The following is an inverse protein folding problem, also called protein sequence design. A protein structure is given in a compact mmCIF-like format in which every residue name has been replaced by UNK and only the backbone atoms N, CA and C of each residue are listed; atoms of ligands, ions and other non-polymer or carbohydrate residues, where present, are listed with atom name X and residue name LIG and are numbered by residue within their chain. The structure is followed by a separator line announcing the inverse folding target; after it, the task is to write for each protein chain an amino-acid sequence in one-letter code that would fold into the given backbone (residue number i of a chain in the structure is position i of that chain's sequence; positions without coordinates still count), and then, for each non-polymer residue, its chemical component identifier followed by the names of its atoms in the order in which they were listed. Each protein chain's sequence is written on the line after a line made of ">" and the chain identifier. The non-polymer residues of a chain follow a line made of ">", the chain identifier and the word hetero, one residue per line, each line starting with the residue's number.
data_IF_612422898035
#
_entry.id   IF_612422898035
#
_cell.length_a   1.000
_cell.length_b   1.000
_cell.length_c   1.000
_cell.angle_alpha   90.00
_cell.angle_beta   90.00
_cell.angle_gamma   90.00
#
_symmetry.space_group_name_H-M   'P 1'
#
loop_
_entity.id
_entity.type
_entity.pdbx_description
1 polymer ?
#
# COMPACT_ATOMS: atom_id res chain seq x y z
N UNK A 1 -3.78 -10.52 13.76
CA UNK A 1 -2.14 -10.05 14.20
C UNK A 1 -2.03 -11.04 15.03
N UNK A 2 -2.52 -12.15 15.84
CA UNK A 2 -1.76 -13.33 16.25
C UNK A 2 -1.52 -14.40 14.80
N UNK A 3 -2.04 -14.30 14.22
CA UNK A 3 -2.44 -15.86 12.99
C UNK A 3 -1.45 -14.98 11.89
N UNK A 4 -1.25 -13.82 11.85
CA UNK A 4 -0.10 -13.01 10.60
C UNK A 4 0.97 -13.43 11.11
N UNK A 5 1.36 -13.48 12.55
CA UNK A 5 2.41 -13.57 13.33
C UNK A 5 2.97 -15.17 13.20
N UNK A 6 1.60 -16.02 13.61
CA UNK A 6 1.68 -17.63 13.19
C UNK A 6 2.18 -17.82 11.90
N UNK A 7 1.70 -17.20 10.59
CA UNK A 7 2.14 -17.53 9.26
C UNK A 7 3.74 -17.13 9.17
N UNK A 8 3.63 -15.38 9.49
CA UNK A 8 5.73 -15.53 9.49
C UNK A 8 6.69 -16.33 10.19
N UNK A 9 5.80 -16.43 10.93
CA UNK A 9 7.00 -17.35 12.18
C UNK A 9 7.27 -18.77 11.63
N UNK A 10 5.77 -19.23 10.95
CA UNK A 10 6.08 -20.68 10.36
C UNK A 10 7.05 -20.73 9.11
N UNK A 11 7.20 -19.56 8.59
CA UNK A 11 8.36 -19.42 7.43
C UNK A 11 8.88 -18.11 7.90
N UNK A 12 9.62 -18.36 8.77
CA UNK A 12 10.73 -17.26 9.27
C UNK A 12 12.12 -17.22 8.92
N UNK A 13 12.54 -18.15 8.36
CA UNK A 13 13.44 -17.87 7.19
C UNK A 13 13.24 -17.82 5.70
N UNK A 14 12.30 -17.89 5.65
CA UNK A 14 11.87 -17.30 4.07
C UNK A 14 11.16 -15.51 4.32
N UNK A 15 10.85 -15.38 5.10
CA UNK A 15 10.44 -14.11 5.61
C UNK A 15 11.51 -13.16 6.65
N UNK A 16 12.79 -13.58 6.86
CA UNK A 16 13.65 -12.82 7.65
C UNK A 16 14.98 -12.85 5.82
N UNK A 17 15.10 -13.75 5.42
CA UNK A 17 15.56 -13.73 4.22
C UNK A 17 14.97 -12.83 2.91
N UNK A 18 14.01 -12.56 2.79
CA UNK A 18 13.00 -11.19 1.77
C UNK A 18 13.74 -10.09 2.79
N UNK A 19 13.23 -10.01 4.02
CA UNK A 19 13.89 -8.92 4.75
C UNK A 19 15.53 -8.34 4.38
N UNK A 20 16.42 -9.32 4.59
CA UNK A 20 17.58 -9.17 4.06
C UNK A 20 18.13 -9.06 2.62
N UNK A 21 17.02 -9.49 2.01
CA UNK A 21 17.47 -8.98 0.31
C UNK A 21 17.11 -7.43 -0.06
N UNK A 22 15.50 -6.80 0.47
CA UNK A 22 15.26 -5.72 0.86
C UNK A 22 15.94 -4.73 1.15
N UNK A 23 16.75 -4.92 2.74
CA UNK A 23 17.62 -4.14 3.18
C UNK A 23 19.43 -4.15 2.01
N UNK A 24 19.61 -5.34 1.90
CA UNK A 24 20.18 -5.28 0.71
C UNK A 24 20.63 -4.50 -0.35
N UNK A 25 19.17 -4.43 -1.10
CA UNK A 25 19.06 -3.85 -2.29
C UNK A 25 18.64 -2.77 -2.18
N UNK A 26 17.93 -1.99 -1.49
CA UNK A 26 18.01 -0.75 -0.23
C UNK A 26 19.52 -0.29 -0.22
N UNK A 27 20.38 -0.70 -0.14
CA UNK A 27 21.84 -0.08 0.40
C UNK A 27 22.72 -0.32 -0.90
N UNK A 28 22.78 -0.94 -2.01
CA UNK A 28 22.54 -1.26 -3.08
C UNK A 28 22.02 0.50 -4.04
N UNK A 29 20.85 0.56 -3.75
CA UNK A 29 20.55 1.72 -4.80
C UNK A 29 21.17 3.07 -3.69
N UNK A 30 21.15 2.69 -2.71
CA UNK A 30 22.01 4.31 -2.21
C UNK A 30 23.63 4.62 -2.77
N UNK A 31 24.11 3.00 -2.82
CA UNK A 31 25.46 2.51 -3.46
C UNK A 31 25.61 3.71 -4.70
N UNK A 32 24.52 3.15 -5.59
CA UNK A 32 24.20 3.58 -7.03
C UNK A 32 24.00 4.94 -7.09
N UNK A 33 23.01 5.90 -5.92
CA UNK A 33 22.92 7.50 -5.94
C UNK A 33 24.51 8.50 -5.27
N UNK A 34 24.57 7.88 -4.62
CA UNK A 34 26.52 8.33 -3.86
C UNK A 34 27.09 8.03 -5.43
N UNK A 35 27.15 7.12 -6.05
CA UNK A 35 28.13 6.74 -7.07
C UNK A 35 28.13 8.28 -8.21
N UNK A 36 26.44 8.38 -8.49
CA UNK A 36 26.04 9.35 -9.36
C UNK A 36 26.18 10.75 -8.35
N UNK A 37 26.54 10.92 -7.41
CA UNK A 37 26.91 12.32 -6.75
C UNK A 37 28.12 12.71 -7.09
N UNK A 38 29.38 11.77 -6.73
CA UNK A 38 30.67 11.45 -6.83
C UNK A 38 30.56 12.11 -7.98
N UNK A 39 30.33 11.35 -9.49
CA UNK A 39 30.56 11.57 -10.72
C UNK A 39 29.91 13.17 -11.45
N UNK A 40 28.67 13.48 -10.55
CA UNK A 40 28.27 14.89 -10.50
C UNK A 40 29.50 16.12 -10.19
N UNK A 41 29.49 15.77 -8.90
CA UNK A 41 30.93 16.24 -8.08
C UNK A 41 32.23 16.40 -9.31
N UNK A 42 33.00 15.31 -9.72
CA UNK A 42 33.80 15.19 -10.68
C UNK A 42 33.57 16.30 -11.86
N UNK A 43 32.86 15.97 -12.35
CA UNK A 43 32.16 16.86 -13.88
C UNK A 43 31.96 17.99 -13.37
N UNK A 44 31.04 18.46 -12.02
CA UNK A 44 31.21 19.81 -11.41
C UNK A 44 32.31 20.64 -11.65
N UNK A 45 33.73 19.93 -11.36
CA UNK A 45 35.22 20.83 -10.89
C UNK A 45 35.70 20.48 -12.48
N UNK A 46 35.31 20.36 -13.40
CA UNK A 46 35.45 20.32 -14.90
C UNK A 46 36.54 19.51 -15.15
N UNK A 47 36.60 18.33 -14.37
CA UNK A 47 37.86 17.28 -14.62
C UNK A 47 36.77 16.16 -15.34
N UNK A 48 37.37 15.51 -16.55
CA UNK A 48 36.92 14.40 -17.28
C UNK A 48 36.79 13.10 -16.15
N UNK A 49 35.89 12.09 -16.29
CA UNK A 49 35.16 10.81 -15.60
C UNK A 49 36.17 10.30 -16.02
N UNK A 50 36.90 9.65 -15.38
CA UNK A 50 38.13 8.49 -15.89
C UNK A 50 37.20 7.22 -15.75
N UNK A 51 37.81 6.55 -17.20
CA UNK A 51 37.02 5.48 -17.42
C UNK A 51 36.68 4.27 -16.74
N UNK A 52 37.42 4.03 -15.39
CA UNK A 52 37.39 3.59 -14.36
C UNK A 52 36.52 3.62 -13.56
N UNK A 53 35.66 4.80 -13.92
CA UNK A 53 34.49 5.36 -12.59
C UNK A 53 33.14 4.85 -13.85
N UNK A 54 33.40 5.05 -14.94
CA UNK A 54 32.66 4.51 -16.04
C UNK A 54 32.00 3.05 -15.89
N UNK A 55 33.10 2.64 -16.07
CA UNK A 55 32.85 0.71 -15.75
C UNK A 55 32.41 0.69 -14.01
N UNK A 56 33.02 1.33 -13.19
CA UNK A 56 32.31 0.73 -11.85
C UNK A 56 30.88 1.25 -11.84
N UNK A 57 30.34 2.39 -12.70
CA UNK A 57 28.76 3.07 -12.61
C UNK A 57 28.28 1.42 -13.40
N UNK A 58 28.81 0.88 -14.47
CA UNK A 58 27.95 0.08 -15.24
C UNK A 58 28.00 -1.30 -14.15
N UNK A 59 28.95 -1.76 -13.53
CA UNK A 59 28.83 -2.57 -12.75
C UNK A 59 27.83 -2.73 -11.49
N UNK A 60 27.78 -1.18 -10.86
CA UNK A 60 26.90 -1.20 -9.70
C UNK A 60 25.15 -0.49 -10.39
N UNK A 61 25.05 -0.58 -12.02
CA UNK A 61 23.84 -0.64 -12.23
C UNK A 61 23.48 -2.17 -12.51
N UNK A 62 24.18 -2.89 -13.19
CA UNK A 62 24.25 -4.34 -13.17
C UNK A 62 23.91 -4.96 -12.22
N UNK A 63 24.62 -4.78 -10.61
CA UNK A 63 24.42 -5.27 -9.03
C UNK A 63 23.12 -4.66 -8.65
N UNK A 64 22.36 -3.58 -8.91
CA UNK A 64 21.40 -2.91 -8.95
C UNK A 64 20.37 -3.56 -9.59
N UNK A 65 20.33 -3.92 -10.85
CA UNK A 65 19.32 -4.69 -11.36
C UNK A 65 19.38 -6.18 -11.24
N UNK A 66 20.16 -6.54 -10.67
CA UNK A 66 20.09 -8.28 -10.41
C UNK A 66 19.67 -8.03 -8.37
N UNK A 67 20.19 -6.86 -7.78
CA UNK A 67 19.54 -7.44 -6.68
C UNK A 67 18.05 -6.93 -6.71
N UNK A 68 17.71 -5.82 -7.27
CA UNK A 68 15.89 -5.49 -7.09
C UNK A 68 15.29 -6.86 -7.55
N UNK A 69 16.22 -7.44 -8.94
CA UNK A 69 15.26 -8.64 -9.50
C UNK A 69 15.05 -9.68 -8.37
N UNK A 70 16.08 -10.44 -7.46
CA UNK A 70 16.10 -11.01 -6.12
C UNK A 70 15.36 -10.72 -5.68
N UNK A 71 15.37 -9.32 -5.00
CA UNK A 71 13.92 -9.10 -4.08
C UNK A 71 12.92 -9.26 -4.40
N UNK A 72 12.29 -8.46 -6.12
CA UNK A 72 10.96 -8.62 -6.52
C UNK A 72 11.00 -10.29 -6.36
N UNK A 73 11.62 -11.28 -6.69
CA UNK A 73 11.39 -12.40 -6.54
C UNK A 73 11.08 -13.55 -5.38
N UNK A 74 12.17 -13.12 -4.55
CA UNK A 74 12.27 -13.71 -3.00
C UNK A 74 11.03 -12.98 -2.53
N UNK A 75 10.23 -12.06 -2.45
CA UNK A 75 9.49 -11.68 -1.64
C UNK A 75 8.11 -11.53 -2.71
N UNK A 76 7.88 -11.98 -3.44
CA UNK A 76 6.70 -12.53 -4.08
C UNK A 76 6.65 -13.78 -4.35
N UNK A 77 8.24 -14.56 -3.99
CA UNK A 77 8.19 -16.30 -3.64
C UNK A 77 7.19 -16.31 -2.33
N UNK A 78 7.78 -15.55 -1.00
CA UNK A 78 7.93 -16.08 0.27
C UNK A 78 5.95 -15.46 0.33
N UNK A 79 5.89 -14.21 -0.35
CA UNK A 79 4.58 -13.88 -0.34
C UNK A 79 3.22 -14.88 -0.67
N UNK A 80 3.64 -16.06 -1.97
CA UNK A 80 2.64 -16.68 -2.43
C UNK A 80 2.67 -18.22 -1.26
N UNK A 81 3.88 -18.33 -0.57
CA UNK A 81 3.64 -19.07 -0.15
C UNK A 81 2.99 -18.90 1.08
N UNK A 82 2.56 -17.54 1.85
CA UNK A 82 1.78 -17.61 2.92
C UNK A 82 0.27 -17.07 2.47
N UNK A 83 0.04 -17.18 1.34
CA UNK A 83 -0.81 -17.24 0.82
C UNK A 83 -1.39 -19.03 0.89
N UNK A 84 -0.56 -19.46 0.24
CA UNK A 84 -1.18 -20.90 -0.20
C UNK A 84 -1.10 -21.46 1.44
N UNK A 85 -0.08 -21.41 2.48
CA UNK A 85 -0.82 -21.95 3.87
C UNK A 85 -2.31 -21.40 4.53
N UNK A 86 -2.19 -19.81 3.75
CA UNK A 86 -3.44 -19.20 4.45
C UNK A 86 -4.97 -20.10 3.94
N UNK A 87 -4.88 -20.12 2.32
CA UNK A 87 -5.82 -20.86 1.61
C UNK A 87 -6.16 -22.30 2.10
N UNK A 88 -4.99 -23.27 2.67
CA UNK A 88 -4.83 -24.28 3.23
C UNK A 88 -5.04 -24.32 4.41
N UNK A 89 -5.27 -23.55 4.94
CA UNK A 89 -5.71 -23.19 6.78
C UNK A 89 -7.09 -23.27 6.64
N UNK A 90 -7.85 -22.54 5.54
CA UNK A 90 -9.18 -22.50 5.81
C UNK A 90 -9.69 -23.40 4.70
N UNK A 91 -8.94 -24.41 4.24
CA UNK A 91 -9.32 -25.53 3.22
C UNK A 91 -9.79 -26.86 4.42
N UNK A 92 -8.63 -26.82 5.42
CA UNK A 92 -8.05 -27.18 6.49
C UNK A 92 -9.74 -27.55 7.60
N UNK A 93 -9.84 -26.09 7.82
CA UNK A 93 -11.34 -25.69 8.82
C UNK A 93 -12.42 -26.11 8.03
N UNK A 94 -12.32 -25.68 6.92
CA UNK A 94 -13.87 -26.13 6.27
C UNK A 94 -13.95 -27.86 6.22
N UNK A 95 -13.00 -28.51 6.04
CA UNK A 95 -13.13 -30.27 6.10
C UNK A 95 -13.11 -30.39 7.35
N UNK A 96 -13.13 -29.64 8.68
CA UNK A 96 -13.13 -30.34 9.92
C UNK A 96 -14.50 -29.98 10.48
N UNK A 97 -15.26 -29.31 9.84
CA UNK A 97 -16.67 -28.89 10.60
C UNK A 97 -17.63 -29.97 10.33
N UNK A 98 -18.22 -30.39 11.61
CA UNK A 98 -19.37 -31.23 11.35
C UNK A 98 -20.48 -30.79 10.29
N UNK A 99 -21.34 -31.81 9.72
CA UNK A 99 -22.11 -31.64 8.93
C UNK A 99 -23.12 -30.75 9.56
N UNK A 100 -23.80 -30.56 10.72
CA UNK A 100 -24.48 -29.61 11.22
C UNK A 100 -23.85 -28.28 11.24
N UNK A 101 -22.61 -27.59 11.23
CA UNK A 101 -22.32 -26.70 11.07
C UNK A 101 -22.02 -25.96 9.52
N UNK A 102 -21.84 -26.80 9.10
CA UNK A 102 -21.69 -26.65 7.28
C UNK A 102 -23.35 -26.07 6.74
N UNK A 103 -24.37 -27.37 7.55
CA UNK A 103 -25.72 -26.66 7.21
C UNK A 103 -26.03 -25.35 7.82
N UNK A 104 -25.24 -25.07 8.65
CA UNK A 104 -25.79 -23.64 9.57
C UNK A 104 -24.88 -22.64 8.12
N UNK A 105 -24.13 -22.79 7.87
CA UNK A 105 -23.10 -22.03 6.60
C UNK A 105 -23.56 -21.97 5.43
N UNK A 106 -24.20 -23.03 5.11
CA UNK A 106 -24.53 -22.97 3.64
C UNK A 106 -26.33 -22.21 3.19
N UNK A 107 -26.19 -21.00 3.68
CA UNK A 107 -26.71 -19.88 3.53
C UNK A 107 -26.44 -18.93 2.74
N UNK A 108 -26.21 -18.83 1.49
CA UNK A 108 -25.35 -18.83 0.69
C UNK A 108 -24.87 -17.52 1.11
N UNK A 109 -25.76 -16.40 1.47
CA UNK A 109 -24.62 -15.38 2.05
C UNK A 109 -23.69 -15.09 2.86
N UNK A 110 -23.39 -15.95 3.58
CA UNK A 110 -22.40 -16.79 4.62
C UNK A 110 -21.28 -17.07 4.00
N UNK A 111 -21.86 -17.99 2.96
CA UNK A 111 -20.20 -18.63 2.51
C UNK A 111 -19.84 -17.86 1.28
N UNK A 112 -20.30 -17.04 0.74
CA UNK A 112 -20.05 -15.85 -0.01
C UNK A 112 -19.44 -14.84 0.72
N UNK A 113 -19.92 -14.05 2.03
CA UNK A 113 -18.90 -13.10 2.63
C UNK A 113 -18.14 -14.08 3.07
N UNK A 114 -17.71 -15.23 3.65
CA UNK A 114 -16.20 -15.89 4.02
C UNK A 114 -15.40 -15.77 3.17
N UNK A 115 -15.63 -16.00 1.42
CA UNK A 115 -14.99 -16.44 0.06
C UNK A 115 -13.93 -15.01 -0.34
N UNK A 116 -15.35 -13.78 -0.03
CA UNK A 116 -15.01 -12.61 -0.21
C UNK A 116 -13.88 -11.92 0.60
N UNK A 117 -13.99 -12.20 2.11
CA UNK A 117 -13.26 -11.86 3.12
C UNK A 117 -12.08 -12.83 3.09
N UNK A 118 -11.92 -14.13 2.32
CA UNK A 118 -10.41 -14.64 2.34
C UNK A 118 -9.47 -14.02 1.02
N UNK A 119 -10.10 -13.54 0.10
CA UNK A 119 -9.90 -13.45 -1.42
C UNK A 119 -9.28 -11.53 -0.79
N UNK A 120 -9.70 -11.02 0.06
CA UNK A 120 -9.54 -9.59 0.22
C UNK A 120 -8.03 -9.67 1.26
N UNK A 121 -8.54 -10.76 2.39
CA UNK A 121 -7.03 -10.81 3.17
C UNK A 121 -5.68 -11.20 1.70
N UNK A 122 -6.30 -12.24 0.88
CA UNK A 122 -5.12 -12.76 0.19
C UNK A 122 -4.76 -11.52 -0.63
N UNK A 123 -5.65 -10.91 -1.06
CA UNK A 123 -5.05 -10.03 -2.49
C UNK A 123 -4.29 -8.56 -1.57
N UNK A 124 -4.58 -8.27 -0.32
CA UNK A 124 -3.89 -7.31 0.86
C UNK A 124 -2.75 -7.73 1.31
N UNK A 125 -2.57 -9.06 1.51
CA UNK A 125 -0.96 -10.21 1.44
C UNK A 125 0.07 -10.04 0.42
N UNK A 126 -1.04 -9.88 -1.17
CA UNK A 126 -0.11 -10.23 -1.98
C UNK A 126 0.49 -8.74 -2.69
N UNK A 127 -0.48 -8.04 -2.55
CA UNK A 127 -0.34 -6.49 -2.94
C UNK A 127 0.61 -5.59 -1.92
N UNK A 128 -0.26 -5.53 -0.53
CA UNK A 128 0.49 -4.39 0.10
C UNK A 128 1.47 -4.86 1.22
N UNK A 129 1.47 -5.94 1.89
CA UNK A 129 2.12 -6.65 2.89
C UNK A 129 3.79 -6.00 3.38
N UNK A 130 4.48 -6.72 2.00
CA UNK A 130 5.97 -6.99 1.44
C UNK A 130 6.39 -5.59 0.67
N UNK A 131 5.32 -4.53 0.12
CA UNK A 131 5.34 -3.46 0.04
C UNK A 131 5.17 -1.94 0.81
N UNK A 132 4.73 -2.48 1.77
CA UNK A 132 5.07 -1.79 3.24
C UNK A 132 6.00 -1.80 3.53
N UNK A 133 6.52 -3.28 4.06
CA UNK A 133 7.60 -3.66 4.74
C UNK A 133 9.00 -2.83 3.52
N UNK A 134 9.04 -3.09 2.18
CA UNK A 134 10.14 -2.47 1.56
C UNK A 134 10.33 -1.05 1.23
N UNK A 135 8.79 0.09 1.48
CA UNK A 135 8.44 1.41 1.83
C UNK A 135 9.10 2.27 3.44
N UNK A 136 9.18 0.94 4.39
CA UNK A 136 9.95 1.14 5.46
C UNK A 136 11.06 0.90 5.75
N UNK A 137 11.72 0.17 4.85
CA UNK A 137 13.14 -0.20 4.80
C UNK A 137 13.87 1.07 4.14
N UNK A 138 13.19 1.56 2.84
CA UNK A 138 13.30 2.19 1.95
C UNK A 138 13.58 3.66 2.35
N UNK A 139 12.71 4.45 3.81
CA UNK A 139 12.20 5.07 4.00
C UNK A 139 13.24 5.46 5.60
N UNK A 140 13.53 4.07 6.11
CA UNK A 140 14.63 4.15 7.32
C UNK A 140 15.93 4.42 6.50
N UNK A 141 16.49 3.67 5.65
CA UNK A 141 17.89 3.94 4.99
C UNK A 141 17.92 5.04 4.38
N UNK A 142 16.88 5.42 3.97
CA UNK A 142 17.28 7.03 3.03
C UNK A 142 17.38 8.28 3.90
N UNK A 143 16.23 8.02 5.19
CA UNK A 143 16.29 9.29 6.20
C UNK A 143 17.33 8.94 6.97
N UNK A 144 18.47 7.75 7.48
CA UNK A 144 18.95 7.51 8.42
C UNK A 144 20.19 8.37 7.47
N UNK A 145 20.43 8.10 6.22
CA UNK A 145 21.27 8.62 5.29
C UNK A 145 21.67 10.10 4.90
N UNK A 146 20.82 10.91 5.01
CA UNK A 146 20.24 12.19 5.07
C UNK A 146 20.84 12.96 6.54
N UNK A 147 20.27 12.08 7.80
CA UNK A 147 20.59 12.43 8.52
C UNK A 147 22.66 12.61 8.61
N UNK A 148 23.15 11.71 8.43
CA UNK A 148 24.56 11.67 7.88
C UNK A 148 25.37 12.41 7.80
N UNK A 149 24.70 12.73 6.48
CA UNK A 149 24.98 13.64 5.31
C UNK A 149 25.02 15.31 5.82
N UNK A 150 23.89 15.76 6.00
CA UNK A 150 23.34 16.91 6.87
C UNK A 150 22.56 17.15 7.69
N UNK A 151 22.36 16.96 9.03
CA UNK A 151 21.26 17.31 9.75
C UNK A 151 20.67 18.40 9.56
N UNK A 152 20.96 19.81 9.25
CA UNK A 152 20.22 20.89 9.64
C UNK A 152 19.81 21.24 8.61
N UNK A 153 20.26 20.66 7.32
CA UNK A 153 19.62 20.72 5.62
C UNK A 153 18.00 19.51 5.93
N UNK A 154 18.50 18.47 6.34
CA UNK A 154 17.19 17.32 6.18
C UNK A 154 16.30 17.65 7.01
N UNK A 155 16.46 18.45 8.25
CA UNK A 155 15.64 19.28 9.29
C UNK A 155 14.51 20.23 8.69
N UNK A 156 15.47 21.15 7.96
CA UNK A 156 14.43 22.01 7.24
C UNK A 156 13.92 21.97 5.83
N UNK A 157 14.11 20.90 5.14
CA UNK A 157 13.42 20.27 3.95
C UNK A 157 12.50 19.05 4.45
N UNK A 158 12.32 18.51 6.14
CA UNK A 158 11.58 17.40 5.92
C UNK A 158 10.43 18.25 6.81
N UNK A 159 10.89 19.20 7.73
CA UNK A 159 9.94 19.92 8.78
C UNK A 159 8.60 20.29 7.48
N UNK A 160 8.33 20.71 6.50
CA UNK A 160 7.56 21.29 6.01
C UNK A 160 6.55 19.59 5.42
N UNK A 161 7.25 18.32 5.19
CA UNK A 161 7.05 17.28 4.96
C UNK A 161 6.11 16.53 6.29
N UNK A 162 6.25 16.61 7.14
CA UNK A 162 5.22 16.58 8.35
C UNK A 162 3.59 17.07 8.00
N UNK A 163 4.00 18.35 7.78
CA UNK A 163 2.81 19.34 8.00
C UNK A 163 1.96 18.92 6.43
N UNK A 164 2.23 18.43 5.60
CA UNK A 164 2.14 17.88 4.64
C UNK A 164 1.32 17.02 5.23
N UNK A 165 1.74 15.91 5.42
CA UNK A 165 1.47 14.34 6.09
C UNK A 165 -0.17 14.47 6.54
N UNK A 166 -0.34 15.54 7.98
CA UNK A 166 -0.86 15.54 8.69
C UNK A 166 -2.32 16.52 7.44
N UNK A 167 -1.64 17.15 6.59
CA UNK A 167 -2.89 17.64 5.65
C UNK A 167 -3.59 16.38 4.99
N UNK A 168 -2.46 15.58 4.49
CA UNK A 168 -2.88 14.16 3.35
C UNK A 168 -4.20 13.37 4.24
N UNK A 169 -3.16 13.54 5.80
CA UNK A 169 -4.31 12.23 6.41
C UNK A 169 -5.78 13.03 6.31
N UNK A 170 -5.44 14.48 7.10
CA UNK A 170 -6.94 14.84 7.45
C UNK A 170 -7.76 14.85 6.17
N UNK A 171 -7.31 15.19 5.14
CA UNK A 171 -8.00 14.73 3.41
C UNK A 171 -8.15 13.61 3.24
N UNK A 172 -7.34 12.48 3.60
CA UNK A 172 -7.92 11.33 3.00
C UNK A 172 -9.32 10.90 4.00
N UNK A 173 -9.64 11.00 4.98
CA UNK A 173 -10.47 11.24 6.17
C UNK A 173 -11.80 11.80 5.30
N UNK A 174 -11.72 12.81 5.07
CA UNK A 174 -12.69 13.58 4.31
C UNK A 174 -13.18 12.84 2.85
N UNK A 175 -12.20 12.48 2.32
CA UNK A 175 -12.62 11.49 1.07
C UNK A 175 -13.24 10.70 1.46
N UNK A 176 -12.60 9.66 2.38
CA UNK A 176 -13.29 8.07 2.77
C UNK A 176 -14.61 8.39 3.29
N UNK A 177 -15.45 9.45 4.36
CA UNK A 177 -16.35 9.86 4.63
C UNK A 177 -16.95 10.22 3.44
N UNK A 178 -17.00 10.89 2.41
CA UNK A 178 -17.87 11.26 1.31
C UNK A 178 -18.29 9.34 0.32
N UNK A 179 -16.72 9.09 0.14
CA UNK A 179 -16.94 8.07 -0.67
C UNK A 179 -17.56 6.96 0.08
N UNK A 180 -17.26 6.92 1.33
CA UNK A 180 -18.86 5.85 2.33
C UNK A 180 -20.44 6.29 1.87
N UNK A 181 -20.56 7.64 1.59
CA UNK A 181 -21.88 8.03 1.38
C UNK A 181 -22.54 7.62 0.10
N UNK A 182 -21.05 7.27 -0.91
CA UNK A 182 -21.69 6.82 -2.48
C UNK A 182 -21.74 5.53 -2.15
N UNK A 183 -20.73 4.67 -1.50
CA UNK A 183 -21.06 3.18 -1.59
C UNK A 183 -22.42 3.32 -0.93
N UNK A 184 -23.35 3.77 -0.19
CA UNK A 184 -24.17 3.52 0.55
C UNK A 184 -25.20 3.78 -0.69
N UNK A 185 -24.98 4.70 -1.59
CA UNK A 185 -25.91 5.08 -2.77
C UNK A 185 -25.82 4.07 -4.14
N UNK A 186 -24.63 3.61 -4.32
CA UNK A 186 -24.16 2.30 -4.63
C UNK A 186 -25.08 1.08 -4.32
N UNK A 187 -25.44 1.04 -3.29
CA UNK A 187 -25.95 -0.24 -2.42
C UNK A 187 -27.66 -0.36 -2.85
N UNK A 188 -28.05 1.58 -2.45
CA UNK A 188 -29.39 1.45 -3.10
C UNK A 188 -29.73 1.17 -4.36
N UNK A 189 -28.82 1.63 -5.74
CA UNK A 189 -29.25 1.34 -7.29
C UNK A 189 -29.07 0.09 -6.94
N UNK A 190 -27.88 -1.34 -6.36
CA UNK A 190 -27.75 -2.43 -6.78
C UNK A 190 -29.06 -3.04 -5.87
N UNK A 191 -29.76 -3.07 -5.27
CA UNK A 191 -30.99 -3.28 -4.48
C UNK A 191 -32.37 -3.23 -5.29
N UNK A 192 -32.57 -1.99 -5.88
CA UNK A 192 -33.45 -1.65 -6.72
C UNK A 192 -33.03 -2.35 -8.77
N UNK A 193 -32.21 -2.59 -9.16
CA UNK A 193 -31.69 -3.37 -9.81
C UNK A 193 -32.09 -4.64 -9.73
N UNK A 194 -32.16 -5.39 -8.62
CA UNK A 194 -32.15 -6.80 -8.06
C UNK A 194 -33.91 -6.99 -8.03
N UNK A 195 -34.61 -5.78 -7.34
CA UNK A 195 -36.02 -5.84 -7.20
C UNK A 195 -36.62 -5.65 -8.93
N UNK A 196 -36.10 -4.81 -9.78
CA UNK A 196 -36.32 -5.08 -11.14
C UNK A 196 -36.40 -6.34 -11.73
N UNK A 197 -35.24 -7.41 -11.43
CA UNK A 197 -34.95 -8.46 -11.74
C UNK A 197 -36.18 -9.55 -11.64
N UNK A 198 -36.19 -9.57 -10.42
CA UNK A 198 -37.01 -9.90 -9.47
C UNK A 198 -38.88 -10.66 -9.73
N UNK A 199 -38.75 -8.71 -9.85
CA UNK A 199 -40.33 -8.30 -10.77
C UNK A 199 -40.62 -8.19 -11.92
N UNK A 200 -38.98 -8.73 -13.13
CA UNK A 200 -39.66 -8.65 -14.37
C UNK A 200 -40.64 -9.01 -14.85
N UNK A 201 -41.47 -10.35 -14.55
CA UNK A 201 -42.71 -10.41 -15.42
C UNK A 201 -44.01 -9.94 -14.77
N UNK A 202 -43.89 -9.41 -13.73
CA UNK A 202 -44.64 -8.37 -13.06
C UNK A 202 -45.06 -7.12 -13.78
N UNK A 203 -43.83 -6.50 -13.96
CA UNK A 203 -43.65 -5.41 -14.74
C UNK A 203 -43.98 -5.38 -16.09
N UNK A 204 -44.03 -6.40 -16.83
CA UNK A 204 -44.16 -6.90 -18.20
C UNK A 204 -45.82 -6.85 -18.66
N UNK A 205 -46.26 -8.00 -17.37
CA UNK A 205 -47.67 -8.05 -16.64
C UNK A 205 -48.61 -7.18 -16.57
N UNK A 206 -48.41 -6.08 -16.06
CA UNK A 206 -48.76 -4.68 -15.85
C UNK A 206 -48.60 -3.57 -16.86
N UNK A 207 -47.61 -3.67 -17.76
CA UNK A 207 -46.72 -2.69 -18.75
C UNK A 207 -46.21 -1.36 -18.10
N UNK A 208 -46.16 -1.76 -16.56
CA UNK A 208 -45.19 -0.56 -15.93
C UNK A 208 -43.82 -0.31 -16.01
N UNK A 209 -42.96 -0.53 -17.14
CA UNK A 209 -41.79 -0.47 -17.81
C UNK A 209 -40.98 1.03 -17.07
N UNK A 210 -42.00 1.98 -17.73
CA UNK A 210 -41.35 3.17 -18.18
C UNK A 210 -41.71 3.80 -16.34
N UNK A 211 -42.69 3.44 -15.80
CA UNK A 211 -42.42 3.85 -14.32
C UNK A 211 -41.70 3.14 -13.66
N UNK A 212 -41.08 2.15 -13.71
CA UNK A 212 -40.20 1.33 -13.10
C UNK A 212 -38.41 2.16 -13.56
N UNK A 213 -38.65 2.50 -14.98
CA UNK A 213 -37.43 3.18 -15.67
C UNK A 213 -37.22 4.31 -14.60
N UNK A 214 -38.00 5.21 -14.52
CA UNK A 214 -38.33 6.70 -13.90
C UNK A 214 -37.46 6.65 -12.41
N UNK A 215 -37.93 5.28 -11.51
CA UNK A 215 -37.71 5.56 -10.48
C UNK A 215 -36.62 5.09 -10.23
N UNK A 216 -35.89 3.73 -11.07
CA UNK A 216 -34.58 3.17 -11.02
C UNK A 216 -33.67 4.66 -11.33
N UNK A 217 -33.96 5.41 -12.68
CA UNK A 217 -33.06 6.51 -12.71
C UNK A 217 -32.79 7.81 -11.99
N UNK A 218 -34.16 7.63 -10.97
CA UNK A 218 -34.28 8.99 -9.53
C UNK A 218 -33.04 7.85 -9.05
N UNK A 219 -32.72 6.60 -8.22
CA UNK A 219 -31.86 5.78 -7.83
C UNK A 219 -30.11 6.32 -8.32
N UNK A 220 -29.94 6.01 -9.63
CA UNK A 220 -28.86 6.00 -10.17
C UNK A 220 -28.42 7.42 -10.30
N UNK A 221 -29.13 8.59 -10.40
CA UNK A 221 -29.03 10.28 -10.16
C UNK A 221 -28.24 10.02 -8.77
N UNK A 222 -28.86 9.67 -7.95
CA UNK A 222 -28.45 10.21 -6.66
C UNK A 222 -26.82 9.39 -5.91
N UNK A 223 -26.78 8.14 -6.85
CA UNK A 223 -26.14 7.62 -6.61
C UNK A 223 -24.15 8.63 -7.73
N UNK A 224 -24.44 8.84 -8.88
CA UNK A 224 -24.06 10.10 -9.56
C UNK A 224 -23.78 11.08 -8.98
N UNK A 225 -24.87 11.51 -8.26
CA UNK A 225 -24.58 13.33 -7.40
C UNK A 225 -23.75 12.83 -6.37
N UNK A 226 -23.47 11.66 -5.52
CA UNK A 226 -22.69 11.75 -4.32
C UNK A 226 -21.23 10.97 -5.12
N UNK A 227 -21.15 10.27 -5.96
CA UNK A 227 -20.08 9.76 -6.90
C UNK A 227 -18.85 11.17 -7.36
N UNK A 228 -20.06 12.39 -7.72
CA UNK A 228 -19.34 13.15 -8.71
C UNK A 228 -19.01 14.18 -7.63
N UNK A 229 -19.82 14.46 -6.25
CA UNK A 229 -19.58 14.92 -5.13
C UNK A 229 -17.96 14.14 -4.48
N UNK A 230 -17.60 13.18 -4.94
CA UNK A 230 -16.50 12.34 -4.06
C UNK A 230 -15.63 12.93 -5.20
N UNK A 231 -15.52 12.72 -6.41
CA UNK A 231 -14.26 13.08 -7.34
C UNK A 231 -14.19 14.50 -7.54
N UNK A 232 -15.03 15.43 -7.40
CA UNK A 232 -14.77 17.07 -7.21
C UNK A 232 -13.80 16.80 -6.05
N UNK A 233 -14.10 16.45 -4.40
CA UNK A 233 -13.66 16.56 -3.24
C UNK A 233 -11.96 16.29 -3.50
N UNK A 234 -11.62 14.56 -4.35
CA UNK A 234 -10.76 14.08 -4.25
C UNK A 234 -9.70 15.20 -5.50
N UNK A 235 -10.10 15.42 -6.55
CA UNK A 235 -9.94 16.41 -7.19
C UNK A 235 -9.33 17.79 -6.94
N UNK A 236 -10.05 18.56 -6.30
CA UNK A 236 -9.58 19.49 -5.19
C UNK A 236 -8.04 19.36 -4.25
N UNK A 237 -8.39 17.81 -3.26
CA UNK A 237 -7.40 17.54 -2.40
C UNK A 237 -6.32 17.54 -2.97
N UNK A 238 -6.43 16.82 -3.68
CA UNK A 238 -5.31 15.53 -4.44
C UNK A 238 -4.53 17.09 -5.47
N UNK A 239 -4.82 17.84 -6.13
CA UNK A 239 -4.44 19.04 -6.77
C UNK A 239 -3.55 20.03 -5.47
N UNK A 240 -4.60 20.15 -4.56
CA UNK A 240 -3.71 20.72 -3.59
C UNK A 240 -2.32 19.73 -3.16
N UNK A 241 -2.45 18.68 -2.81
CA UNK A 241 -1.34 17.25 -2.46
C UNK A 241 0.13 17.88 -2.92
N UNK A 242 -0.36 17.35 -4.29
CA UNK A 242 0.81 17.71 -5.39
C UNK A 242 1.29 19.20 -5.41
N UNK A 243 0.45 20.33 -5.28
CA UNK A 243 1.26 21.39 -5.18
C UNK A 243 2.36 22.13 -3.87
N UNK A 244 1.67 20.78 -2.65
CA UNK A 244 2.33 21.39 -1.33
C UNK A 244 3.73 20.05 -1.70
N UNK A 245 3.25 18.96 -2.18
CA UNK A 245 4.73 18.09 -2.80
C UNK A 245 5.79 18.15 -3.52
N UNK A 246 5.74 19.57 -4.07
CA UNK A 246 6.75 20.74 -4.70
C UNK A 246 7.43 21.17 -3.99
N UNK A 247 6.52 21.46 -2.70
CA UNK A 247 7.49 22.49 -1.50
C UNK A 247 9.21 22.18 -1.32
N UNK A 248 9.04 20.85 -0.87
CA UNK A 248 10.31 20.42 -0.30
C UNK A 248 11.33 20.59 -1.02
N UNK A 249 11.07 19.92 -2.61
CA UNK A 249 11.78 20.31 -3.43
C UNK A 249 12.79 21.13 -3.63
N UNK A 250 11.91 22.71 -3.54
CA UNK A 250 11.66 24.10 -3.65
C UNK A 250 12.79 24.74 -2.99
N UNK A 251 12.44 24.10 -1.26
CA UNK A 251 13.36 24.44 -0.18
C UNK A 251 15.10 23.69 -0.39
N UNK A 252 14.82 22.55 -0.70
CA UNK A 252 15.69 21.89 -0.51
C UNK A 252 16.69 22.34 -1.71
N UNK A 253 16.15 22.65 -3.39
CA UNK A 253 17.18 23.25 -4.14
C UNK A 253 17.49 24.91 -3.49
N UNK A 254 16.66 25.77 -2.90
CA UNK A 254 17.07 27.16 -2.25
C UNK A 254 17.76 27.09 -1.47
N UNK A 255 17.95 26.28 -0.49
CA UNK A 255 18.56 26.00 1.06
C UNK A 255 20.17 25.55 0.11
N UNK A 256 19.55 24.33 -0.17
CA UNK A 256 20.51 23.50 -0.38
C UNK A 256 21.67 23.78 -1.90
N UNK A 257 21.03 24.26 -2.45
CA UNK A 257 21.84 25.18 -3.69
C UNK A 257 22.47 26.41 -3.43
N UNK A 258 21.85 27.41 -2.30
CA UNK A 258 22.49 28.70 -1.41
C UNK A 258 23.94 27.97 -0.90
N UNK A 259 23.97 26.42 -0.13
CA UNK A 259 24.93 26.09 0.39
C UNK A 259 25.61 25.36 -0.41
N UNK A 260 25.36 25.16 -1.93
CA UNK A 260 26.23 24.73 -3.00
C UNK A 260 26.77 25.98 -3.46
N UNK A 261 26.34 27.45 -3.35
CA UNK A 261 26.86 28.36 -3.65
C UNK A 261 28.26 29.08 -2.99
N UNK A 262 27.93 28.84 -1.38
CA UNK A 262 28.63 29.01 -0.60
C UNK A 262 30.32 28.26 -0.36
N UNK A 263 29.92 26.82 -0.98
CA UNK A 263 31.27 26.21 -1.26
C UNK A 263 30.96 24.96 -0.06
N UNK A 264 29.61 26.02 0.81
CA UNK A 264 29.70 23.93 2.29
C UNK A 264 28.85 22.68 2.20
N UNK A 265 28.43 22.79 0.72
CA UNK A 265 28.34 21.49 0.36
C UNK A 265 28.77 21.29 -0.99
N UNK A 266 28.76 20.15 -1.76
CA UNK A 266 29.43 19.80 -3.20
C UNK A 266 28.29 19.20 -3.87
N UNK A 267 27.82 19.77 -5.07
CA UNK A 267 26.95 19.53 -5.98
C UNK A 267 26.47 18.45 -6.45
N UNK A 268 26.92 17.27 -6.34
CA UNK A 268 26.89 15.98 -6.74
C UNK A 268 25.72 15.23 -4.76
N UNK A 269 26.68 15.88 -3.61
CA UNK A 269 25.83 16.19 -2.42
C UNK A 269 24.54 16.39 -2.66
N UNK A 270 24.26 17.52 -3.33
CA UNK A 270 22.51 18.35 -3.30
C UNK A 270 21.92 17.12 -4.06
N UNK A 271 22.50 16.33 -5.33
CA UNK A 271 21.61 15.86 -6.47
C UNK A 271 21.25 14.28 -5.44
N UNK A 272 22.34 13.66 -4.40
CA UNK A 272 22.22 12.49 -2.97
C UNK A 272 20.90 13.13 -2.62
N UNK A 273 20.82 14.20 -1.89
CA UNK A 273 19.91 14.88 -0.92
C UNK A 273 18.62 14.90 -1.42
N UNK A 274 18.52 15.29 -3.44
CA UNK A 274 17.26 15.12 -3.91
C UNK A 274 16.62 13.74 -3.95
N UNK A 275 17.65 12.78 -4.04
CA UNK A 275 16.66 11.33 -4.82
C UNK A 275 15.95 11.20 -3.21
N UNK A 276 16.71 10.79 -2.19
CA UNK A 276 17.01 10.44 -0.75
C UNK A 276 15.60 11.43 -0.43
N UNK A 277 15.63 12.55 -0.50
CA UNK A 277 14.47 12.99 0.32
C UNK A 277 12.84 13.06 -0.63
N UNK A 278 13.62 12.40 -2.18
CA UNK A 278 11.82 11.82 -2.88
C UNK A 278 11.51 11.22 -2.25
N UNK A 279 12.49 9.75 -2.12
CA UNK A 279 11.89 8.62 -1.46
C UNK A 279 11.34 8.70 -0.27
N UNK A 280 11.84 9.62 0.71
CA UNK A 280 11.09 9.56 1.75
C UNK A 280 10.13 10.61 1.89
N UNK A 281 10.25 11.41 0.78
CA UNK A 281 8.69 12.54 0.45
C UNK A 281 7.64 11.84 0.52
N UNK A 282 7.73 10.55 -0.61
CA UNK A 282 6.88 9.70 -1.62
C UNK A 282 7.02 8.83 -0.80
N UNK A 283 7.24 8.06 0.31
CA UNK A 283 7.11 7.13 1.59
C UNK A 283 5.73 7.63 2.74
N UNK A 284 6.40 9.30 3.03
CA UNK A 284 5.01 10.13 3.53
C UNK A 284 3.80 10.80 3.03
N UNK A 285 3.70 10.67 1.44
CA UNK A 285 2.56 10.90 1.13
C UNK A 285 1.84 9.82 0.80
N UNK A 286 2.38 8.65 0.73
CA UNK A 286 1.59 7.13 0.79
C UNK A 286 0.69 6.86 1.74
N UNK A 287 1.93 6.98 3.30
CA UNK A 287 1.35 6.37 4.08
C UNK A 287 -0.34 6.46 4.55
N UNK A 288 -0.85 7.60 4.61
CA UNK A 288 -2.38 7.67 5.15
C UNK A 288 -3.01 6.33 4.17
N UNK A 289 -2.65 6.15 3.14
CA UNK A 289 -2.84 5.22 2.15
C UNK A 289 -2.93 3.51 2.72
N UNK A 290 -1.50 3.66 3.14
CA UNK A 290 -0.56 2.22 3.66
C UNK A 290 -1.37 2.21 4.85
N UNK A 291 -1.96 3.28 5.72
CA UNK A 291 -2.29 2.31 6.76
C UNK A 291 -3.92 2.87 6.67
N UNK A 292 -4.45 3.30 5.57
CA UNK A 292 -6.28 2.86 5.42
C UNK A 292 -6.34 1.29 5.17
N UNK A 293 -4.91 0.95 3.85
CA UNK A 293 -4.82 -0.41 4.17
C UNK A 293 -4.38 -1.71 5.18
N UNK A 294 -3.67 -1.21 5.90
CA UNK A 294 -3.21 -2.06 6.72
C UNK A 294 -4.40 -2.11 7.97
N UNK A 295 -5.33 -0.76 8.14
CA UNK A 295 -6.40 -1.00 9.40
C UNK A 295 -7.66 -1.80 8.59
N UNK A 296 -7.67 -1.79 7.21
CA UNK A 296 -8.82 -2.88 6.72
C UNK A 296 -8.48 -4.32 6.75
N UNK A 297 -7.19 -4.60 5.88
CA UNK A 297 -6.44 -5.32 6.15
C UNK A 297 -6.88 -6.10 7.84
N UNK A 298 -6.43 -5.49 9.07
CA UNK A 298 -6.72 -5.76 10.32
C UNK A 298 -8.06 -6.39 10.90
N UNK A 299 -8.78 -5.46 10.39
CA UNK A 299 -10.28 -5.90 10.72
C UNK A 299 -10.42 -7.26 9.82
N UNK A 300 -10.33 -7.16 8.55
CA UNK A 300 -11.19 -8.37 7.45
C UNK A 300 -10.06 -9.84 8.30
N UNK A 301 -9.03 -9.65 8.80
CA UNK A 301 -7.40 -10.97 9.58
C UNK A 301 -8.69 -11.03 10.67
N UNK A 302 -9.01 -10.39 11.44
CA UNK A 302 -9.59 -10.64 12.95
C UNK A 302 -11.01 -11.46 12.54
N UNK A 303 -11.79 -10.96 11.33
CA UNK A 303 -13.26 -11.28 11.39
C UNK A 303 -12.71 -12.99 10.59
N UNK A 304 -11.57 -13.31 10.39
CA UNK A 304 -11.30 -14.51 9.86
C UNK A 304 -10.41 -15.62 10.59
N UNK A 305 -9.99 -14.74 12.07
CA UNK A 305 -9.15 -15.49 12.80
C UNK A 305 -9.59 -16.65 13.79
N UNK A 306 -10.85 -17.03 13.90
CA UNK A 306 -11.36 -17.71 14.77
C UNK A 306 -11.46 -18.71 13.62
N UNK A 307 -11.87 -18.98 12.56
CA UNK A 307 -11.69 -19.67 11.43
C UNK A 307 -10.87 -20.23 10.59
N UNK A 308 -9.61 -20.08 11.37
CA UNK A 308 -7.85 -20.68 10.76
C UNK A 308 -7.52 -22.17 11.24
N UNK A 309 -7.26 -22.80 10.75
CA UNK A 309 -6.54 -23.44 11.50
C UNK A 309 -4.99 -23.84 11.04
N UNK A 310 -4.58 -23.50 11.35
CA UNK A 310 -2.64 -22.95 10.66
C UNK A 310 -1.76 -24.60 10.81
N UNK A 311 -2.55 -25.45 12.14
CA UNK A 311 -1.49 -26.47 12.81
C UNK A 311 -2.39 -27.54 12.53
N UNK A 312 -1.90 -28.95 12.28
CA UNK A 312 -3.13 -30.16 12.32
C UNK A 312 -2.95 -30.27 13.88
N UNK A 313 -2.95 -29.31 14.84
CA UNK A 313 -3.72 -30.21 16.27
C UNK A 313 -5.01 -29.52 16.34
N UNK A 314 -5.65 -30.59 16.09
CA UNK A 314 -7.21 -30.26 16.60
C UNK A 314 -7.27 -29.94 17.73
N UNK A 315 -8.49 -28.84 17.52
CA UNK A 315 -8.84 -28.36 18.77
C UNK A 315 -9.40 -29.38 20.64
N UNK A 316 -8.42 -28.79 21.51
CA UNK A 316 -8.92 -28.97 22.96
C UNK A 316 -9.94 -27.45 22.65
N UNK A 317 -11.00 -27.90 22.02
CA UNK A 317 -12.22 -26.87 22.82
C UNK A 317 -12.54 -27.26 24.00
N UNK A 318 -12.12 -26.43 24.74
CA UNK A 318 -12.51 -26.38 26.44
C UNK A 318 -13.85 -25.76 26.15
N UNK A 319 -14.72 -27.43 26.81
CA UNK A 319 -15.88 -27.72 26.98
C UNK A 319 -16.10 -26.28 27.86
N UNK A 320 -16.21 -24.75 27.78
CA UNK A 320 -16.97 -24.23 28.96
C UNK A 320 -18.96 -23.59 28.12
N UNK A 321 -19.58 -24.59 28.94
CA UNK A 321 -20.65 -24.13 28.85
C UNK A 321 -21.10 -24.71 30.82
N UNK A 322 -21.15 -23.51 31.39
CA UNK A 322 -21.55 -23.57 32.73
C UNK A 322 -22.08 -22.23 32.94
#
# INVERSE_FOLDING_TARGET
>A
MHILAQLLKKHDLLTLTALAVSGFAAAVTLGWNLLLGDIINIISKGKNVSPDVIVGAVVIMLVLCAANYIKTYVTGLTCEILIHDLRMGYARYFSSLPLSQMERLNTGEQLSKLQNEISDVSGYISGNLFQLVNDGITFLFSFAWLLILNVRLTLAVNLPVIAIMIYVFYTSRIISNAALRSQQAKGRMNKYADTLLTLFPIIRLYDAADMMLVKYNREVLKWEQQTVKVEKLRARLMSLSGLLSSIPLMLMLFIGGGMVMEGTLALGTLYVFLNLSGNVSGVMMNMPGIIASFRQFSVHMKLLSPKILLDGRGGRHENSYR
#
